data_IF_147118424278
#
_entry.id   IF_147118424278
#
_cell.length_a   1.000
_cell.length_b   1.000
_cell.length_c   1.000
_cell.angle_alpha   90.00
_cell.angle_beta   90.00
_cell.angle_gamma   90.00
#
_symmetry.space_group_name_H-M   'P 1'
#
loop_
_entity.id
_entity.type
_entity.pdbx_description
1 polymer ?
#
# COMPACT_ATOMS: atom_id res chain seq x y z
N UNK A 1 21.69 6.67 -3.50
CA UNK A 1 20.80 8.02 -3.25
C UNK A 1 19.35 7.39 -1.82
N UNK A 2 19.35 5.97 -1.99
CA UNK A 2 18.93 5.61 -1.25
C UNK A 2 19.30 4.87 -0.37
N UNK A 3 20.60 4.87 -0.17
CA UNK A 3 21.34 4.14 0.91
C UNK A 3 21.06 4.51 2.44
N UNK A 4 20.71 3.47 3.44
CA UNK A 4 20.28 4.33 4.75
C UNK A 4 18.89 4.66 5.01
N UNK A 5 18.01 4.84 3.93
CA UNK A 5 16.93 5.47 3.96
C UNK A 5 15.65 4.01 3.90
N UNK A 6 14.94 4.46 4.72
CA UNK A 6 13.58 3.71 4.72
C UNK A 6 12.39 3.26 4.14
N UNK A 7 12.36 2.48 3.32
CA UNK A 7 11.01 2.39 2.45
C UNK A 7 9.59 1.29 2.88
N UNK A 8 9.00 1.40 2.93
CA UNK A 8 7.63 0.51 3.40
C UNK A 8 6.78 -0.19 1.59
N UNK A 9 6.68 -1.18 1.51
CA UNK A 9 5.94 -1.24 0.08
C UNK A 9 4.68 -2.42 1.00
N UNK A 10 4.00 -1.80 0.26
CA UNK A 10 2.63 -2.96 0.67
C UNK A 10 2.01 -4.09 -0.32
N UNK A 11 2.00 -5.05 -0.62
CA UNK A 11 2.07 -5.82 -1.76
C UNK A 11 3.35 -6.18 -2.52
N UNK A 12 4.20 -6.63 -1.71
CA UNK A 12 5.54 -6.54 -2.65
C UNK A 12 6.14 -8.10 -2.55
N UNK A 13 5.18 -8.92 -2.47
CA UNK A 13 5.69 -10.58 -2.62
C UNK A 13 5.91 -10.63 -3.73
N UNK A 14 5.26 -10.25 -4.19
CA UNK A 14 5.59 -10.25 -6.26
C UNK A 14 5.46 -8.69 -6.85
N UNK A 15 5.72 -9.29 -8.24
CA UNK A 15 5.19 -8.58 -9.34
C UNK A 15 5.64 -7.14 -9.20
N UNK A 16 5.30 -5.76 -9.73
CA UNK A 16 5.46 -4.45 -9.49
C UNK A 16 6.26 -4.69 -8.22
N UNK A 17 5.33 -4.49 -6.92
CA UNK A 17 5.71 -4.93 -5.78
C UNK A 17 7.35 -5.12 -5.11
N UNK A 18 7.24 -6.66 -5.75
CA UNK A 18 8.72 -6.84 -5.10
C UNK A 18 9.88 -6.36 -6.71
N UNK A 19 9.51 -5.76 -7.39
CA UNK A 19 10.58 -4.97 -8.05
C UNK A 19 11.21 -3.84 -7.59
N UNK A 20 9.78 -3.40 -7.23
CA UNK A 20 10.22 -1.87 -6.61
C UNK A 20 11.21 -2.18 -5.27
N UNK A 21 10.40 -3.27 -4.41
CA UNK A 21 11.43 -3.33 -2.90
C UNK A 21 12.69 -4.04 -3.18
N UNK A 22 12.88 -4.50 -4.37
CA UNK A 22 14.48 -5.05 -4.78
C UNK A 22 15.59 -4.10 -5.26
N UNK A 23 14.27 -2.92 -5.76
CA UNK A 23 15.25 -1.69 -6.40
C UNK A 23 15.80 -1.15 -5.17
N UNK A 24 14.89 -0.76 -4.74
CA UNK A 24 15.15 -0.07 -3.32
C UNK A 24 16.53 -0.66 -2.55
N UNK A 25 16.64 -2.06 -2.38
CA UNK A 25 17.48 -2.98 -1.20
C UNK A 25 18.66 -2.85 -2.22
N UNK A 26 18.58 -2.78 -3.60
CA UNK A 26 19.99 -3.05 -4.11
C UNK A 26 20.76 -1.59 -4.03
N UNK A 27 19.72 -0.23 -3.92
CA UNK A 27 19.82 0.83 -3.68
C UNK A 27 20.52 1.07 -2.47
N UNK A 28 20.49 0.54 -2.02
CA UNK A 28 20.81 0.69 -0.27
C UNK A 28 19.92 0.58 1.07
N UNK A 29 18.34 0.91 0.75
CA UNK A 29 17.64 1.27 1.32
C UNK A 29 17.30 0.13 2.07
N UNK A 30 16.65 0.14 3.84
CA UNK A 30 16.26 -0.46 4.43
C UNK A 30 14.34 -0.80 3.83
N UNK A 31 14.42 -2.19 3.96
CA UNK A 31 13.30 -2.15 2.55
C UNK A 31 12.16 -3.22 3.74
N UNK A 32 10.98 -2.65 4.21
CA UNK A 32 9.82 -3.17 5.05
C UNK A 32 8.81 -3.38 3.84
N UNK A 33 8.58 -5.22 3.84
CA UNK A 33 7.37 -5.38 2.44
C UNK A 33 6.35 -6.24 3.43
N UNK A 34 4.94 -5.54 3.51
CA UNK A 34 3.73 -6.25 4.03
C UNK A 34 3.03 -6.92 3.11
N UNK A 35 2.57 -8.50 3.22
CA UNK A 35 2.18 -8.73 2.25
C UNK A 35 1.33 -10.03 2.64
N UNK A 36 0.15 -10.64 2.34
CA UNK A 36 -0.77 -11.60 2.83
C UNK A 36 -0.28 -13.00 2.04
N UNK A 37 0.55 -12.88 1.16
CA UNK A 37 1.65 -14.10 0.88
C UNK A 37 2.48 -14.33 1.85
N UNK A 38 2.65 -15.46 2.26
CA UNK A 38 3.80 -16.23 2.76
C UNK A 38 4.99 -15.98 2.25
N UNK A 39 6.06 -15.69 2.81
CA UNK A 39 7.35 -15.20 2.82
C UNK A 39 8.52 -14.87 3.49
N UNK A 40 9.55 -14.41 2.96
CA UNK A 40 10.61 -13.67 3.95
C UNK A 40 10.41 -12.42 4.14
N UNK A 41 9.47 -11.64 4.69
CA UNK A 41 8.76 -10.32 4.97
C UNK A 41 7.60 -10.47 6.08
N UNK A 42 6.99 -9.17 6.09
CA UNK A 42 5.52 -9.24 6.88
C UNK A 42 4.70 -9.87 6.49
N UNK A 43 4.41 -10.88 7.32
CA UNK A 43 3.05 -11.40 6.48
C UNK A 43 2.07 -10.94 7.75
N UNK A 44 0.65 -10.60 6.43
CA UNK A 44 -0.42 -9.99 7.08
C UNK A 44 -1.37 -9.31 6.11
N UNK A 45 -2.54 -9.47 6.58
CA UNK A 45 -3.74 -8.63 4.90
C UNK A 45 -4.16 -7.15 6.05
N UNK A 46 -3.69 -6.31 5.20
CA UNK A 46 -3.94 -4.98 5.26
C UNK A 46 -5.13 -4.44 5.43
N UNK A 47 -6.43 -5.18 5.06
CA UNK A 47 -7.41 -4.69 5.29
C UNK A 47 -8.01 -4.49 6.49
N UNK A 48 -6.76 -5.30 7.39
CA UNK A 48 -7.00 -5.62 8.92
C UNK A 48 -6.12 -3.77 9.50
N UNK A 49 -6.69 -3.37 10.27
CA UNK A 49 -6.58 -2.85 11.30
C UNK A 49 -5.41 -2.64 12.11
N UNK A 50 -5.80 -3.50 12.70
CA UNK A 50 -4.83 -4.70 13.70
C UNK A 50 -3.21 -4.86 13.31
N UNK A 51 -3.28 -5.42 12.12
CA UNK A 51 -2.39 -5.54 11.08
C UNK A 51 -1.68 -4.55 10.99
N UNK A 52 -2.02 -3.76 10.45
CA UNK A 52 -1.36 -2.22 9.97
C UNK A 52 -0.65 -1.31 11.35
N UNK A 53 -1.26 -1.74 12.51
CA UNK A 53 -0.88 -1.73 13.91
C UNK A 53 0.82 -2.00 13.83
N UNK A 54 0.62 -3.48 14.06
CA UNK A 54 1.29 -4.44 14.14
C UNK A 54 2.72 -3.97 13.57
N UNK A 55 2.03 -3.73 12.15
CA UNK A 55 3.54 -3.54 11.79
C UNK A 55 4.16 -2.25 11.29
N UNK A 56 3.74 -1.30 11.70
CA UNK A 56 3.91 0.20 11.63
C UNK A 56 4.55 -0.06 13.09
N UNK A 57 4.50 -0.50 14.31
CA UNK A 57 5.07 -0.79 15.32
C UNK A 57 6.66 -1.64 15.30
N UNK A 58 6.18 -2.62 14.57
CA UNK A 58 7.29 -3.77 13.41
C UNK A 58 8.67 -2.80 13.19
N UNK A 59 8.23 -1.96 12.53
CA UNK A 59 8.91 -1.03 11.62
C UNK A 59 9.98 -0.01 12.91
N UNK A 60 8.55 1.08 13.20
CA UNK A 60 9.28 1.52 14.21
C UNK A 60 10.32 1.61 15.78
N UNK A 61 9.93 -0.29 15.94
CA UNK A 61 10.84 -0.46 16.78
C UNK A 61 12.26 -0.33 15.97
N UNK A 62 12.66 -0.45 14.97
CA UNK A 62 13.72 -0.31 14.43
C UNK A 62 14.29 1.26 13.87
N UNK A 63 13.72 1.96 13.33
CA UNK A 63 13.76 3.36 12.50
C UNK A 63 12.97 3.95 13.00
N UNK A 64 13.30 5.05 13.51
CA UNK A 64 12.78 6.31 14.56
C UNK A 64 11.68 7.34 13.36
N UNK A 65 12.26 7.08 11.90
CA UNK A 65 12.15 7.72 10.83
C UNK A 65 11.56 6.72 9.63
N UNK A 66 10.66 7.34 8.60
CA UNK A 66 10.36 6.39 7.32
C UNK A 66 10.52 7.86 6.05
N UNK A 67 10.83 7.26 5.14
CA UNK A 67 11.65 8.10 3.92
C UNK A 67 10.31 7.76 2.65
N UNK A 68 9.88 6.38 2.66
CA UNK A 68 9.39 5.81 1.74
C UNK A 68 7.93 5.54 1.89
N UNK A 69 6.85 5.46 1.40
CA UNK A 69 5.26 4.43 1.72
C UNK A 69 4.89 4.47 0.56
N UNK A 70 5.05 3.04 0.02
CA UNK A 70 4.97 3.01 -1.70
C UNK A 70 3.54 1.41 -1.38
N UNK A 71 2.18 2.49 -1.71
CA UNK A 71 0.94 1.60 -1.62
C UNK A 71 0.68 1.12 -2.58
N UNK A 72 0.99 -0.23 -3.03
CA UNK A 72 1.32 -0.91 -4.26
C UNK A 72 -0.27 -2.09 -4.17
N UNK A 73 -0.41 -2.89 -2.98
CA UNK A 73 -1.51 -3.87 -2.58
C UNK A 73 -2.39 -3.22 -3.52
N UNK A 74 -2.54 -5.11 -4.60
CA UNK A 74 -4.10 -4.82 -5.45
C UNK A 74 -5.12 -5.36 -4.73
N UNK A 75 -6.07 -4.25 -4.60
CA UNK A 75 -7.23 -4.63 -4.35
C UNK A 75 -8.05 -5.33 -5.38
N UNK A 76 -8.77 -6.36 -4.57
CA UNK A 76 -9.70 -7.24 -5.40
C UNK A 76 -10.50 -5.91 -6.29
N UNK A 77 -10.51 -7.68 -7.81
CA UNK A 77 -11.17 -6.97 -8.64
C UNK A 77 -12.40 -7.61 -9.40
N UNK A 78 -13.60 -7.17 -8.81
CA UNK A 78 -14.87 -7.73 -9.37
C UNK A 78 -15.90 -6.97 -9.19
N UNK A 79 -17.02 -7.48 -10.40
CA UNK A 79 -18.16 -6.56 -11.37
C UNK A 79 -18.82 -7.17 -10.56
N UNK A 80 -20.22 -6.26 -11.02
CA UNK A 80 -21.94 -6.33 -10.54
C UNK A 80 -22.22 -7.59 -10.60
N UNK A 81 -21.90 -8.52 -11.41
CA UNK A 81 -22.64 -10.05 -11.26
C UNK A 81 -22.07 -10.59 -10.31
N UNK A 82 -20.72 -10.37 -9.75
CA UNK A 82 -20.07 -11.72 -8.86
C UNK A 82 -19.93 -10.69 -7.53
N UNK A 83 -19.62 -9.32 -7.78
CA UNK A 83 -18.86 -8.94 -6.51
C UNK A 83 -20.16 -8.82 -5.20
N UNK A 84 -19.66 -9.18 -4.69
CA UNK A 84 -20.50 -9.09 -3.08
C UNK A 84 -20.26 -8.35 -2.35
N UNK A 85 -21.21 -7.66 -1.21
CA UNK A 85 -21.41 -6.44 -0.65
C UNK A 85 -20.03 -6.43 0.08
N UNK A 86 -18.87 -7.85 1.00
CA UNK A 86 -17.87 -7.69 1.58
C UNK A 86 -16.53 -7.97 0.66
N UNK A 87 -16.67 -7.93 -0.55
CA UNK A 87 -15.56 -8.48 -1.90
C UNK A 87 -15.23 -6.86 -1.94
N UNK A 88 -16.89 -5.87 -2.22
CA UNK A 88 -16.28 -4.44 -2.03
C UNK A 88 -15.80 -3.56 -1.13
N UNK A 89 -16.46 -3.90 -0.46
CA UNK A 89 -15.21 -3.43 0.68
C UNK A 89 -14.12 -3.56 1.72
N UNK A 90 -13.79 -5.37 1.10
CA UNK A 90 -13.02 -5.36 0.70
C UNK A 90 -11.57 -4.56 -0.12
N UNK A 91 -12.25 -4.55 -0.96
CA UNK A 91 -11.86 -3.77 -2.31
C UNK A 91 -11.39 -2.47 -1.63
N UNK A 92 -12.33 -1.71 -1.21
CA UNK A 92 -11.98 -0.66 -0.41
C UNK A 92 -11.09 -0.05 0.63
N UNK A 93 -11.57 -1.19 1.52
CA UNK A 93 -9.97 -1.55 2.45
C UNK A 93 -8.81 -1.65 1.73
N UNK A 94 -8.57 -2.19 1.44
CA UNK A 94 -7.32 -2.62 0.60
C UNK A 94 -6.68 -1.55 -0.38
N UNK A 95 -7.41 -1.18 -1.11
CA UNK A 95 -7.01 0.35 -2.42
C UNK A 95 -7.28 1.50 -1.46
N UNK A 96 -7.90 1.76 -0.64
CA UNK A 96 -7.81 3.66 -0.02
C UNK A 96 -8.15 3.45 1.47
N UNK A 97 -8.41 2.43 2.30
CA UNK A 97 -8.37 2.74 3.74
C UNK A 97 -6.90 2.67 4.15
N UNK A 98 -6.43 1.70 3.72
CA UNK A 98 -5.16 0.72 4.50
C UNK A 98 -4.17 1.85 4.08
N UNK A 99 -3.90 2.35 2.86
CA UNK A 99 -3.37 3.46 1.92
C UNK A 99 -3.38 4.71 3.33
N UNK A 100 -4.81 4.92 3.43
CA UNK A 100 -4.77 6.83 4.29
C UNK A 100 -4.18 6.09 5.54
N UNK A 101 -4.54 5.04 6.22
CA UNK A 101 -4.18 4.74 7.80
C UNK A 101 -2.48 4.45 7.78
N UNK A 102 -1.85 4.17 6.82
CA UNK A 102 -0.34 4.05 7.01
C UNK A 102 0.34 5.03 6.85
N UNK A 103 -0.57 6.12 5.99
CA UNK A 103 0.38 7.86 6.28
C UNK A 103 -0.29 7.49 7.80
N UNK A 104 -1.15 7.41 8.38
CA UNK A 104 -1.86 7.83 9.33
C UNK A 104 -1.01 7.75 10.47
N UNK A 105 -0.55 6.45 10.81
CA UNK A 105 0.39 6.04 11.61
C UNK A 105 1.72 6.19 11.65
N UNK A 106 2.26 6.56 10.62
CA UNK A 106 3.50 6.73 10.07
C UNK A 106 3.66 8.42 9.85
N UNK A 107 3.10 9.31 10.17
CA UNK A 107 2.49 10.75 10.42
C UNK A 107 3.66 11.36 10.75
N UNK A 108 4.06 11.18 12.19
CA UNK A 108 4.79 11.66 12.77
C UNK A 108 6.24 11.12 13.20
N UNK A 109 6.26 10.52 11.77
CA UNK A 109 7.48 9.46 11.70
C UNK A 109 8.03 9.42 10.33
N UNK A 110 7.04 10.42 9.75
CA UNK A 110 7.87 10.99 8.31
C UNK A 110 9.31 11.61 8.10
N UNK A 111 10.46 11.66 7.47
CA UNK A 111 11.28 12.04 7.36
C UNK A 111 10.67 13.67 6.56
N UNK A 112 11.57 14.68 6.50
CA UNK A 112 11.33 16.11 5.91
C UNK A 112 11.20 15.98 4.48
N UNK A 113 11.74 15.05 3.86
CA UNK A 113 12.02 15.09 2.15
C UNK A 113 11.27 13.69 1.96
N UNK A 114 9.89 12.78 2.72
CA UNK A 114 9.19 11.77 3.03
C UNK A 114 8.80 11.63 1.36
N UNK A 115 8.01 10.52 0.91
CA UNK A 115 7.66 10.49 -0.10
C UNK A 115 6.76 9.45 -0.18
N UNK A 116 4.96 9.52 -0.56
CA UNK A 116 4.23 8.53 -0.11
C UNK A 116 3.76 8.59 -2.40
N UNK A 117 3.89 7.37 -2.31
CA UNK A 117 3.45 6.73 -3.62
C UNK A 117 2.24 5.80 -3.93
N UNK A 118 0.96 6.13 -4.47
CA UNK A 118 -0.06 5.21 -4.40
C UNK A 118 -0.20 4.75 -5.67
N UNK A 119 -0.18 4.11 -5.90
CA UNK A 119 -0.30 2.65 -7.39
C UNK A 119 -1.77 3.13 -7.61
N UNK A 120 -2.14 4.11 -8.25
CA UNK A 120 -3.32 4.34 -9.31
C UNK A 120 -3.41 3.31 -10.51
N UNK A 121 -4.75 3.58 -11.33
CA UNK A 121 -4.17 2.70 -12.56
C UNK A 121 -5.79 3.55 -13.25
N UNK A 122 -5.20 3.45 -14.92
CA UNK A 122 -5.96 4.27 -15.99
C UNK A 122 -7.54 3.87 -15.31
N UNK A 123 -7.53 2.90 -14.36
CA UNK A 123 -9.01 2.82 -14.08
C UNK A 123 -9.73 3.67 -13.33
N UNK A 124 -8.71 4.76 -13.17
CA UNK A 124 -9.69 6.21 -11.92
C UNK A 124 -10.46 6.86 -12.96
N UNK A 125 -9.95 6.55 -14.50
CA UNK A 125 -10.64 7.55 -15.15
C UNK A 125 -11.55 6.28 -16.49
N UNK A 126 -11.23 5.35 -16.84
CA UNK A 126 -11.27 4.67 -17.56
C UNK A 126 -11.97 3.31 -16.69
N UNK A 127 -13.08 2.88 -17.11
CA UNK A 127 -13.55 2.13 -16.63
C UNK A 127 -13.89 0.67 -17.71
N UNK A 128 -13.47 -0.83 -17.68
CA UNK A 128 -14.11 -2.13 -17.91
C UNK A 128 -15.42 -2.90 -17.62
N UNK A 129 -16.02 -3.23 -18.16
CA UNK A 129 -17.02 -4.04 -17.56
C UNK A 129 -16.65 -5.29 -16.49
N UNK A 130 -17.02 -5.25 -15.27
CA UNK A 130 -16.91 -6.16 -14.33
C UNK A 130 -15.55 -5.80 -13.56
N UNK A 131 -15.44 -4.57 -13.40
CA UNK A 131 -14.05 -4.18 -12.37
C UNK A 131 -14.62 -3.09 -12.02
N UNK A 132 -15.73 -2.94 -10.96
CA UNK A 132 -16.52 -1.93 -10.25
C UNK A 132 -15.41 -1.64 -8.87
N UNK A 133 -15.48 -2.68 -8.00
CA UNK A 133 -14.71 -2.85 -7.19
C UNK A 133 -13.22 -2.34 -6.62
N UNK A 134 -12.65 -2.79 -8.18
CA UNK A 134 -11.22 -2.10 -8.17
C UNK A 134 -11.15 -0.67 -8.67
N UNK A 135 -12.44 -0.53 -9.98
CA UNK A 135 -12.84 0.84 -10.45
C UNK A 135 -12.68 1.56 -8.96
N UNK A 136 -13.78 1.56 -8.53
CA UNK A 136 -14.00 2.50 -7.41
C UNK A 136 -12.82 2.20 -6.64
N UNK A 137 -12.10 1.37 -5.59
CA UNK A 137 -10.91 1.49 -5.13
C UNK A 137 -9.61 2.43 -5.68
N UNK A 138 -9.07 2.75 -6.99
CA UNK A 138 -8.29 3.00 -7.95
C UNK A 138 -8.55 4.64 -8.20
N UNK A 139 -10.38 4.97 -8.39
CA UNK A 139 -10.84 6.44 -7.89
C UNK A 139 -10.52 6.79 -6.74
N UNK A 140 -10.93 5.95 -5.50
CA UNK A 140 -10.73 6.37 -4.54
C UNK A 140 -9.13 6.99 -3.83
N UNK A 141 -8.07 6.12 -4.68
CA UNK A 141 -6.75 6.11 -4.06
C UNK A 141 -6.39 7.33 -4.83
N UNK A 142 -6.54 7.79 -6.44
CA UNK A 142 -6.80 8.83 -6.84
C UNK A 142 -6.75 10.70 -5.93
N UNK A 143 -8.06 10.24 -5.39
CA UNK A 143 -8.55 11.01 -4.77
C UNK A 143 -8.04 11.33 -3.85
N UNK A 144 -7.70 10.58 -3.20
CA UNK A 144 -6.65 10.25 -1.69
C UNK A 144 -5.65 11.01 -1.78
N UNK A 145 -4.86 10.79 -2.75
CA UNK A 145 -3.52 11.32 -3.14
C UNK A 145 -3.51 12.93 -3.13
N UNK A 146 -4.57 13.47 -3.82
CA UNK A 146 -4.94 14.88 -4.17
C UNK A 146 -5.41 15.78 -2.60
N UNK A 147 -5.66 14.80 -1.73
CA UNK A 147 -6.13 15.32 -0.55
C UNK A 147 -5.00 14.89 0.88
N UNK A 148 -3.99 14.21 0.46
CA UNK A 148 -2.66 13.98 0.94
C UNK A 148 -1.72 15.19 0.95
N UNK A 149 -1.62 15.57 -0.58
CA UNK A 149 -0.89 16.74 -1.00
C UNK A 149 -0.61 18.02 -0.39
#
# INVERSE_FOLDING_TARGET
MFKDKVAIVTGGAQGIGMCIADEFRKAGAHVYVIDIQEGPHYVGDISRKETLEAFAAYVLERHEKVDFIINNALPVMKGIADCSYEDFEYALKVGVTAPFYLVKLFSDHLADAASIVNMSSSRDRMSQPQTESYTAAKGGIAALTHALA
#
